data_IF_233354038485
#
_entry.id   IF_233354038485
#
_cell.length_a   1.000
_cell.length_b   1.000
_cell.length_c   1.000
_cell.angle_alpha   90.00
_cell.angle_beta   90.00
_cell.angle_gamma   90.00
#
_symmetry.space_group_name_H-M   'P 1'
#
loop_
_entity.id
_entity.type
_entity.pdbx_description
1 polymer ?
#
# COMPACT_ATOMS: atom_id res chain seq x y z
N UNK A 1 -2.73 24.17 9.71
CA UNK A 1 -1.17 23.46 9.80
C UNK A 1 -0.68 23.44 8.61
N UNK A 2 0.33 23.53 8.39
CA UNK A 2 1.40 23.62 7.30
C UNK A 2 1.83 21.48 8.03
N UNK A 3 1.39 20.73 6.92
CA UNK A 3 1.65 18.89 6.89
C UNK A 3 3.43 19.19 7.21
N UNK A 4 3.66 18.14 8.17
CA UNK A 4 4.73 17.96 7.62
C UNK A 4 5.49 16.91 6.94
N UNK A 5 6.40 17.88 6.05
CA UNK A 5 7.06 16.71 4.58
C UNK A 5 7.56 15.76 4.83
N UNK A 6 7.23 14.67 4.01
CA UNK A 6 7.51 13.06 3.61
C UNK A 6 9.06 13.14 3.48
N UNK A 7 9.77 12.20 3.98
CA UNK A 7 11.40 12.22 3.62
C UNK A 7 11.43 10.91 3.69
N UNK A 8 10.51 9.62 4.18
CA UNK A 8 10.60 8.31 3.83
C UNK A 8 9.30 8.07 3.40
N UNK A 9 9.25 7.25 2.18
CA UNK A 9 8.02 6.33 1.72
C UNK A 9 8.06 4.61 1.77
N UNK A 10 7.61 3.82 2.33
CA UNK A 10 7.17 2.73 2.13
C UNK A 10 6.78 2.22 1.00
N UNK A 11 7.07 1.19 0.09
CA UNK A 11 6.07 0.30 -0.75
C UNK A 11 5.65 -0.90 -0.32
N UNK A 12 4.79 -1.21 -0.09
CA UNK A 12 4.19 -2.55 0.03
C UNK A 12 3.47 -3.35 -0.91
N UNK A 13 4.14 -4.33 -1.76
CA UNK A 13 3.55 -5.26 -2.79
C UNK A 13 2.06 -6.61 -2.17
N UNK A 14 1.59 -6.78 -3.62
CA UNK A 14 0.71 -7.81 -3.35
C UNK A 14 0.70 -8.66 -3.27
N UNK A 15 0.07 -9.71 -2.97
CA UNK A 15 0.24 -11.40 -3.08
C UNK A 15 0.86 -12.00 -4.67
N UNK A 16 2.05 -12.76 -4.02
CA UNK A 16 2.22 -13.34 -4.75
C UNK A 16 3.45 -12.42 -5.88
N UNK A 17 3.28 -11.50 -5.56
CA UNK A 17 4.31 -9.89 -6.14
C UNK A 17 5.80 -10.04 -5.76
N UNK A 18 6.33 -9.01 -5.92
CA UNK A 18 7.70 -8.63 -5.79
C UNK A 18 7.96 -7.55 -5.69
N UNK A 19 8.94 -6.76 -5.29
CA UNK A 19 9.20 -5.18 -5.29
C UNK A 19 10.00 -4.72 -6.72
N UNK A 20 9.64 -5.81 -7.84
CA UNK A 20 10.01 -5.95 -9.09
C UNK A 20 8.83 -5.61 -10.28
N UNK A 21 7.77 -5.40 -9.45
CA UNK A 21 6.22 -5.53 -9.66
C UNK A 21 6.16 -4.21 -10.67
N UNK A 22 5.50 -3.82 -11.70
CA UNK A 22 5.39 -2.76 -12.76
C UNK A 22 5.33 -1.70 -11.67
N UNK A 23 4.10 -1.77 -10.78
CA UNK A 23 3.66 -0.47 -10.05
C UNK A 23 5.20 0.06 -9.04
N UNK A 24 5.55 -1.16 -8.34
CA UNK A 24 6.56 -0.57 -7.63
C UNK A 24 7.87 0.01 -8.17
N UNK A 25 7.72 -0.30 -9.49
CA UNK A 25 9.39 -0.11 -10.15
C UNK A 25 8.79 1.33 -10.65
N UNK A 26 8.01 1.52 -11.36
CA UNK A 26 7.61 2.85 -11.54
C UNK A 26 7.41 4.06 -10.67
N UNK A 27 7.43 3.59 -9.17
CA UNK A 27 7.22 4.42 -8.05
C UNK A 27 8.42 4.86 -7.56
N UNK A 28 9.42 3.56 -7.68
CA UNK A 28 10.91 3.36 -7.68
C UNK A 28 11.37 4.44 -8.58
N UNK A 29 11.67 4.38 -9.57
CA UNK A 29 12.13 4.83 -11.05
C UNK A 29 11.82 6.25 -10.91
N UNK A 30 11.06 6.90 -10.27
CA UNK A 30 10.09 7.96 -10.33
C UNK A 30 10.77 8.85 -9.20
N UNK A 31 10.93 7.80 -7.82
CA UNK A 31 11.40 9.04 -6.60
C UNK A 31 12.88 8.66 -7.01
N UNK A 32 13.76 8.04 -7.58
CA UNK A 32 15.30 7.96 -7.71
C UNK A 32 15.36 9.52 -8.60
N UNK A 33 14.77 9.47 -9.69
CA UNK A 33 14.98 10.41 -10.69
C UNK A 33 14.57 12.22 -9.85
N UNK A 34 13.54 11.98 -9.43
CA UNK A 34 12.98 13.83 -9.17
C UNK A 34 12.65 14.03 -7.17
N UNK A 35 12.88 12.91 -6.72
CA UNK A 35 13.12 13.17 -5.37
C UNK A 35 14.52 12.13 -4.52
N UNK A 36 15.86 12.33 -5.01
CA UNK A 36 16.82 11.12 -4.61
C UNK A 36 17.57 10.99 -2.89
N UNK A 37 16.98 12.44 -2.49
CA UNK A 37 17.35 12.34 -1.27
C UNK A 37 16.06 11.96 -0.13
N UNK A 38 14.93 11.54 -0.46
CA UNK A 38 13.91 10.96 0.29
C UNK A 38 14.10 9.65 -0.08
N UNK A 39 14.17 8.85 1.30
CA UNK A 39 14.60 7.30 1.55
C UNK A 39 13.52 6.45 1.10
N UNK A 40 13.26 5.74 -0.01
CA UNK A 40 12.44 4.87 -0.59
C UNK A 40 12.73 3.17 -0.27
N UNK A 41 11.77 2.60 0.25
CA UNK A 41 11.72 1.26 0.42
C UNK A 41 10.61 0.31 0.08
N UNK A 42 11.18 -0.71 -0.84
CA UNK A 42 10.21 -1.90 -1.07
C UNK A 42 10.86 -3.18 -0.66
N UNK A 43 10.28 -3.58 0.58
CA UNK A 43 11.01 -5.02 0.77
C UNK A 43 10.12 -5.77 0.04
N UNK A 44 10.88 -7.50 0.06
CA UNK A 44 10.29 -8.43 -0.40
C UNK A 44 9.68 -9.08 0.81
N UNK A 45 8.38 -9.05 0.68
CA UNK A 45 7.45 -9.53 2.14
C UNK A 45 7.56 -11.41 2.12
N UNK A 46 7.59 -11.97 3.19
CA UNK A 46 7.21 -13.36 3.12
C UNK A 46 5.83 -13.87 3.54
N UNK A 47 6.03 -14.62 2.84
CA UNK A 47 4.32 -15.31 2.71
C UNK A 47 3.45 -15.29 4.17
N UNK A 48 3.93 -15.18 5.21
CA UNK A 48 3.06 -15.00 6.31
C UNK A 48 2.96 -13.36 6.60
N UNK A 49 1.88 -13.61 7.02
CA UNK A 49 1.54 -11.88 7.53
C UNK A 49 1.75 -11.15 8.54
N UNK A 50 2.42 -12.03 9.31
CA UNK A 50 2.79 -11.87 10.42
C UNK A 50 4.21 -11.40 10.63
N UNK A 51 4.88 -12.30 10.47
CA UNK A 51 6.29 -11.92 9.79
C UNK A 51 6.60 -11.02 9.02
N UNK A 52 5.65 -11.21 7.61
CA UNK A 52 5.78 -9.37 6.88
C UNK A 52 5.43 -8.39 7.62
N UNK A 53 4.98 -8.37 8.97
CA UNK A 53 4.56 -7.14 9.30
C UNK A 53 5.46 -6.68 10.53
N UNK A 54 6.38 -7.86 11.01
CA UNK A 54 7.39 -7.93 11.65
C UNK A 54 8.52 -7.73 11.20
N UNK A 55 9.13 -7.75 10.30
CA UNK A 55 9.86 -7.20 8.95
C UNK A 55 9.95 -5.93 8.87
N UNK A 56 8.62 -5.30 7.79
CA UNK A 56 8.23 -3.97 8.33
C UNK A 56 8.91 -3.24 9.00
N UNK A 57 7.70 -3.25 10.47
CA UNK A 57 8.10 -2.86 11.53
C UNK A 57 9.45 -2.60 11.73
N UNK A 58 10.60 -4.05 11.65
CA UNK A 58 11.74 -3.53 12.24
C UNK A 58 12.55 -2.84 11.26
N UNK A 59 12.33 -2.69 9.86
CA UNK A 59 13.00 -1.70 9.03
C UNK A 59 12.66 -0.49 8.73
N UNK A 60 11.63 -0.44 9.62
CA UNK A 60 11.12 1.25 10.19
C UNK A 60 11.10 1.59 10.94
N UNK A 61 12.31 0.70 12.61
CA UNK A 61 11.56 1.07 13.26
C UNK A 61 12.92 2.89 13.64
N UNK A 62 13.59 2.92 12.98
CA UNK A 62 14.29 4.69 13.38
C UNK A 62 13.91 5.54 11.96
N UNK A 63 13.12 5.18 11.25
CA UNK A 63 12.27 6.38 10.77
C UNK A 63 11.00 7.26 11.64
N UNK A 64 10.40 8.41 10.82
CA UNK A 64 10.51 9.01 11.57
C UNK A 64 8.83 9.10 12.10
N UNK A 65 8.71 9.00 12.97
CA UNK A 65 7.34 8.96 14.06
C UNK A 65 6.80 10.08 13.71
N UNK A 66 4.85 10.05 14.03
CA UNK A 66 4.48 11.46 14.47
C UNK A 66 5.32 12.33 15.45
N UNK A 67 6.15 12.46 16.51
CA UNK A 67 6.49 12.84 16.90
C UNK A 67 7.88 13.61 16.30
N UNK A 68 8.43 13.48 15.22
CA UNK A 68 9.67 13.67 14.61
C UNK A 68 9.31 15.35 14.18
N UNK A 69 10.56 16.17 14.34
CA UNK A 69 9.82 17.51 13.92
C UNK A 69 10.39 17.42 12.63
N UNK A 70 9.42 18.29 11.80
CA UNK A 70 10.20 18.64 10.46
C UNK A 70 9.89 17.04 9.45
N UNK A 71 10.04 15.79 9.80
CA UNK A 71 9.70 15.07 9.16
C UNK A 71 8.53 13.84 9.40
N UNK A 72 8.06 12.97 7.82
CA UNK A 72 7.50 11.96 8.22
C UNK A 72 7.42 10.61 7.27
N UNK A 73 6.98 9.72 7.59
CA UNK A 73 6.68 8.74 6.79
C UNK A 73 5.56 8.30 6.02
N UNK A 74 5.39 7.79 4.62
CA UNK A 74 4.12 7.36 4.18
C UNK A 74 4.46 6.12 3.76
N UNK A 75 3.14 5.47 3.62
CA UNK A 75 3.37 3.96 2.67
C UNK A 75 2.40 3.99 1.23
N UNK A 76 2.66 3.74 0.41
CA UNK A 76 1.79 3.04 -0.46
C UNK A 76 1.61 1.59 -0.76
N UNK A 77 0.05 0.91 -0.52
CA UNK A 77 0.23 -0.20 -0.88
C UNK A 77 -0.56 -0.98 -2.17
N UNK A 78 -0.23 -2.29 -2.26
CA UNK A 78 -1.00 -2.43 -3.74
C UNK A 78 -1.92 -3.73 -3.46
N UNK A 79 -2.87 -4.03 -3.76
CA UNK A 79 -3.65 -5.30 -3.46
C UNK A 79 -3.28 -5.66 -1.68
N UNK A 80 -2.92 -7.03 -1.49
CA UNK A 80 -2.77 -7.51 0.08
C UNK A 80 -1.59 -6.31 0.47
N UNK A 81 -0.90 -5.75 -0.52
CA UNK A 81 -0.07 -4.19 0.17
C UNK A 81 -1.09 -3.43 0.53
N UNK A 82 -1.74 -2.93 0.29
CA UNK A 82 -3.09 -2.03 0.84
C UNK A 82 -3.97 -2.35 2.09
N UNK A 83 -4.07 -3.69 2.30
CA UNK A 83 -4.46 -4.19 3.50
C UNK A 83 -3.67 -3.61 4.36
N UNK A 84 -1.89 -4.27 4.01
CA UNK A 84 -0.81 -3.95 5.23
C UNK A 84 -0.34 -2.46 5.40
N UNK A 85 -0.67 -1.36 4.09
CA UNK A 85 -0.34 -0.20 4.54
C UNK A 85 -1.67 0.63 5.38
N UNK A 86 -2.81 -0.20 5.12
CA UNK A 86 -3.99 -0.04 6.14
C UNK A 86 -3.77 0.05 7.60
N UNK A 87 -3.52 -1.23 8.01
CA UNK A 87 -2.93 -1.81 9.14
C UNK A 87 -1.90 -0.77 9.82
N UNK A 88 -1.15 -0.21 9.01
CA UNK A 88 0.10 0.60 9.14
C UNK A 88 -0.02 1.94 9.27
N UNK A 89 -1.05 2.12 9.08
CA UNK A 89 -1.80 4.14 8.33
C UNK A 89 -2.05 3.77 10.06
N UNK A 90 -3.17 3.12 10.24
CA UNK A 90 -3.89 3.08 11.51
C UNK A 90 -2.71 2.83 12.94
N UNK A 91 -2.05 2.53 12.63
CA UNK A 91 -0.30 2.34 13.71
C UNK A 91 -0.18 3.47 14.25
N UNK A 92 0.56 4.35 12.97
CA UNK A 92 1.57 4.89 13.07
C UNK A 92 1.01 6.36 12.64
N UNK A 93 -0.08 6.20 11.83
CA UNK A 93 -0.91 7.40 11.57
C UNK A 93 -0.49 8.34 10.54
N UNK A 94 0.86 7.61 9.36
CA UNK A 94 1.26 8.07 8.58
C UNK A 94 0.08 8.35 7.23
N UNK A 95 0.88 9.09 5.85
CA UNK A 95 -0.27 9.31 5.16
C UNK A 95 -0.42 7.56 4.14
N UNK A 96 -1.30 7.22 3.99
CA UNK A 96 -1.50 5.83 2.95
C UNK A 96 -1.98 6.18 1.62
N UNK A 97 -1.28 5.60 0.95
CA UNK A 97 -1.60 5.79 -1.03
C UNK A 97 -2.03 4.22 -0.61
N UNK A 98 -3.21 4.29 -1.49
CA UNK A 98 -3.50 2.14 -1.72
C UNK A 98 -4.39 2.52 -3.12
N UNK A 99 -3.91 1.07 -3.64
CA UNK A 99 -4.10 0.78 -5.19
C UNK A 99 -4.85 -0.47 -5.06
N UNK A 100 -5.88 -0.55 -5.45
CA UNK A 100 -6.92 -1.70 -5.21
C UNK A 100 -6.61 -2.48 -4.40
N UNK A 101 -6.30 -1.67 -3.10
CA UNK A 101 -6.60 -2.97 -1.76
C UNK A 101 -7.53 -3.24 -1.10
N UNK A 102 -6.99 -4.61 -0.92
CA UNK A 102 -7.46 -5.97 -0.15
C UNK A 102 -8.25 -5.63 1.04
N UNK A 103 -9.60 -5.70 1.31
CA UNK A 103 -10.07 -4.69 2.56
C UNK A 103 -10.72 -6.02 3.36
N UNK A 104 -11.38 -7.36 2.71
CA UNK A 104 -11.56 -8.94 3.37
C UNK A 104 -10.36 -9.69 3.06
N UNK A 105 -9.07 -9.62 3.27
CA UNK A 105 -7.91 -10.06 3.03
C UNK A 105 -7.84 -11.44 3.47
N UNK A 106 -8.21 -11.83 4.59
CA UNK A 106 -8.14 -12.89 5.27
C UNK A 106 -9.34 -13.86 4.38
N UNK A 107 -10.73 -13.20 4.44
CA UNK A 107 -11.84 -14.01 3.47
C UNK A 107 -11.19 -14.03 2.13
N UNK A 108 -10.48 -13.39 1.31
CA UNK A 108 -10.42 -13.22 -0.06
C UNK A 108 -9.44 -14.87 -0.27
N UNK A 109 -8.06 -14.31 0.35
CA UNK A 109 -7.04 -15.16 0.38
C UNK A 109 -7.25 -16.86 1.33
N UNK A 110 -8.57 -16.65 2.21
CA UNK A 110 -8.57 -18.47 2.45
C UNK A 110 -8.59 -19.41 1.41
N UNK A 111 -9.22 -19.29 0.05
CA UNK A 111 -9.36 -20.30 -0.80
C UNK A 111 -7.62 -20.22 -2.02
N UNK A 112 -7.05 -19.60 -1.34
CA UNK A 112 -5.41 -19.62 -1.68
C UNK A 112 -4.61 -20.80 -0.74
N UNK A 113 -4.80 -21.30 -0.06
CA UNK A 113 -4.60 -22.31 0.79
C UNK A 113 -3.87 -23.54 0.16
N UNK A 114 -2.85 -23.40 0.08
CA UNK A 114 -1.35 -24.27 -0.75
C UNK A 114 -0.56 -23.57 -1.44
N UNK A 115 0.13 -24.57 -2.91
CA UNK A 115 1.53 -23.96 -3.39
C UNK A 115 1.01 -22.73 -4.06
N UNK A 116 1.82 -21.74 -4.17
CA UNK A 116 2.14 -20.81 -5.09
C UNK A 116 3.93 -20.28 -5.85
N UNK A 117 3.19 -20.01 -7.12
CA UNK A 117 4.41 -19.41 -7.59
C UNK A 117 4.70 -17.77 -7.59
N UNK A 118 5.47 -17.16 -7.65
CA UNK A 118 5.24 -15.67 -7.94
C UNK A 118 5.19 -14.69 -9.46
N UNK A 119 4.22 -14.51 -9.58
CA UNK A 119 4.15 -13.74 -10.56
C UNK A 119 5.38 -13.40 -11.47
N UNK A 120 6.01 -12.96 -10.67
CA UNK A 120 7.68 -12.64 -11.49
C UNK A 120 8.47 -13.61 -11.67
N UNK A 121 8.72 -14.31 -11.08
CA UNK A 121 9.18 -15.84 -11.10
C UNK A 121 8.87 -17.25 -11.03
N UNK A 122 8.20 -17.70 -11.80
CA UNK A 122 7.72 -18.92 -11.97
C UNK A 122 8.16 -20.26 -11.45
N UNK A 123 9.47 -20.04 -11.27
CA UNK A 123 10.40 -21.16 -10.77
C UNK A 123 10.63 -20.76 -8.51
N UNK A 124 10.10 -19.78 -8.30
CA UNK A 124 10.32 -19.64 -7.21
C UNK A 124 8.85 -19.88 -6.51
N UNK A 125 8.62 -20.64 -5.98
CA UNK A 125 7.60 -21.13 -5.17
C UNK A 125 7.34 -21.28 -3.43
N UNK A 126 6.03 -20.49 -3.17
CA UNK A 126 5.88 -20.83 -1.72
C UNK A 126 4.83 -21.39 -1.55
N UNK A 127 4.11 -21.59 -0.25
CA UNK A 127 3.14 -22.41 0.73
C UNK A 127 2.67 -21.24 1.20
N UNK A 128 1.23 -20.84 1.02
CA UNK A 128 0.54 -20.08 1.41
C UNK A 128 -0.24 -20.57 2.55
N UNK A 129 -0.46 -20.75 3.83
CA UNK A 129 -0.55 -22.05 4.70
C UNK A 129 -1.96 -21.39 5.66
N UNK A 130 -2.69 -22.44 5.76
CA UNK A 130 -3.94 -22.55 6.77
C UNK A 130 -3.71 -21.34 8.19
N UNK A 131 -2.91 -21.14 8.50
CA UNK A 131 -3.05 -20.07 9.85
C UNK A 131 -2.24 -18.82 9.34
N UNK A 132 -2.00 -18.74 7.90
CA UNK A 132 -1.45 -17.42 7.59
C UNK A 132 -3.17 -16.50 7.43
N UNK A 133 -4.12 -17.44 7.27
CA UNK A 133 -5.76 -16.99 7.14
C UNK A 133 -5.72 -16.27 8.55
N UNK A 134 -5.14 -17.10 9.80
CA UNK A 134 -5.77 -16.06 10.94
C UNK A 134 -4.50 -14.74 10.81
N UNK A 135 -3.61 -15.21 10.88
CA UNK A 135 -2.74 -13.81 10.79
C UNK A 135 -2.86 -12.70 10.05
N UNK A 136 -3.60 -12.71 8.99
CA UNK A 136 -4.61 -11.69 7.80
C UNK A 136 -5.42 -11.07 9.07
N UNK A 137 -6.56 -12.08 9.67
CA UNK A 137 -7.45 -11.86 10.45
C UNK A 137 -6.86 -10.86 11.70
N UNK A 138 -5.87 -11.08 12.50
CA UNK A 138 -5.25 -10.27 13.38
C UNK A 138 -4.55 -9.29 13.11
N UNK A 139 -5.06 -8.86 11.72
CA UNK A 139 -4.32 -7.20 10.94
C UNK A 139 -5.25 -6.16 10.51
N UNK A 140 -6.74 -7.42 10.63
CA UNK A 140 -7.58 -6.56 10.36
C UNK A 140 -7.59 -4.67 10.95
N UNK A 141 -8.16 -4.28 9.82
CA UNK A 141 -8.78 -2.77 10.32
C UNK A 141 -10.62 -2.86 9.97
N UNK A 142 -11.33 -2.67 10.51
CA UNK A 142 -12.46 -2.84 10.71
C UNK A 142 -13.22 -1.58 10.17
N UNK A 143 -12.04 -0.51 10.58
CA UNK A 143 -12.70 1.14 10.46
C UNK A 143 -11.45 1.81 9.93
N UNK A 144 -11.14 2.72 8.78
CA UNK A 144 -10.11 3.64 9.03
C UNK A 144 -10.54 4.99 9.58
N UNK A 145 -9.42 5.80 11.04
CA UNK A 145 -10.41 6.39 11.56
C UNK A 145 -9.57 7.70 11.22
N UNK A 146 -9.10 8.00 10.40
CA UNK A 146 -8.60 9.45 9.88
C UNK A 146 -8.90 8.72 7.70
N UNK A 147 -10.28 9.43 7.54
CA UNK A 147 -10.19 9.32 6.02
C UNK A 147 -9.25 10.26 5.86
N UNK A 148 -8.48 11.25 5.53
CA UNK A 148 -7.81 12.55 5.35
C UNK A 148 -6.76 12.08 4.72
N UNK A 149 -6.01 10.46 5.53
CA UNK A 149 -4.58 10.18 5.53
C UNK A 149 -4.31 9.20 4.32
N UNK A 150 -6.22 8.91 3.42
CA UNK A 150 -5.70 8.15 2.67
C UNK A 150 -5.98 8.53 1.31
N UNK A 151 -5.43 8.01 0.36
CA UNK A 151 -5.51 8.30 -1.41
C UNK A 151 -5.32 6.87 -1.57
N UNK A 152 -7.09 6.94 -2.17
CA UNK A 152 -7.93 5.72 -2.71
C UNK A 152 -7.67 5.68 -4.40
N UNK A 153 -7.03 4.88 -5.17
CA UNK A 153 -7.46 4.56 -6.47
C UNK A 153 -7.62 3.04 -6.92
N UNK A 154 -8.95 3.00 -7.12
CA UNK A 154 -9.88 1.83 -7.16
C UNK A 154 -10.43 1.74 -8.42
N UNK A 155 -10.59 0.60 -9.13
CA UNK A 155 -10.75 0.37 -10.50
C UNK A 155 -11.68 -0.47 -10.36
N UNK A 156 -13.09 0.48 -11.03
CA UNK A 156 -14.27 -0.73 -11.38
C UNK A 156 -13.78 -2.01 -11.84
N UNK A 157 -13.48 -2.13 -12.52
CA UNK A 157 -12.81 -2.84 -13.85
C UNK A 157 -11.98 -3.94 -12.90
N UNK A 158 -11.43 -4.00 -11.62
CA UNK A 158 -10.66 -5.33 -11.11
C UNK A 158 -11.58 -6.29 -11.21
N UNK A 159 -11.11 -7.17 -11.37
CA UNK A 159 -11.66 -8.17 -11.46
C UNK A 159 -11.21 -9.94 -10.53
N UNK A 160 -10.50 -9.49 -9.79
CA UNK A 160 -10.02 -10.03 -8.32
C UNK A 160 -10.31 -9.49 -7.10
N UNK A 161 -10.98 -8.21 -6.73
CA UNK A 161 -11.30 -7.78 -5.89
C UNK A 161 -12.95 -6.85 -6.10
N UNK A 162 -13.39 -6.81 -5.45
CA UNK A 162 -14.66 -6.26 -5.09
C UNK A 162 -14.23 -4.73 -4.86
N UNK A 163 -14.66 -4.06 -5.52
CA UNK A 163 -14.39 -2.47 -5.61
C UNK A 163 -15.54 -1.72 -4.80
N UNK A 164 -16.36 -1.96 -4.93
CA UNK A 164 -17.53 -1.87 -3.79
C UNK A 164 -16.86 -1.54 -2.40
N UNK A 165 -16.58 -2.95 -2.21
CA UNK A 165 -16.45 -3.15 -0.89
C UNK A 165 -15.01 -2.54 -0.24
N UNK A 166 -13.64 -2.09 -1.44
CA UNK A 166 -13.04 -1.19 -1.36
C UNK A 166 -13.50 0.24 -1.04
N UNK A 167 -14.40 0.99 -2.26
CA UNK A 167 -14.95 2.05 -2.11
C UNK A 167 -15.69 2.41 -0.63
N UNK A 168 -16.45 1.42 0.07
CA UNK A 168 -17.45 1.61 1.36
C UNK A 168 -16.28 1.59 2.38
N UNK A 169 -15.17 1.11 2.34
CA UNK A 169 -14.33 0.79 3.20
C UNK A 169 -13.33 2.37 3.53
N UNK A 170 -12.98 3.03 1.86
CA UNK A 170 -12.29 4.41 2.25
C UNK A 170 -13.40 5.53 2.07
N UNK A 171 -13.86 5.36 2.14
CA UNK A 171 -15.30 6.31 1.60
C UNK A 171 -15.35 7.11 2.94
N UNK A 172 -16.17 8.78 2.68
CA UNK A 172 -16.45 9.17 3.82
C UNK A 172 -17.80 8.89 4.02
N UNK A 173 -19.01 8.72 5.50
CA UNK A 173 -20.25 8.90 5.49
C UNK A 173 -21.19 9.21 4.33
N UNK A 174 -20.96 9.75 3.27
CA UNK A 174 -21.50 10.30 2.09
C UNK A 174 -21.32 9.04 1.15
N UNK A 175 -20.56 8.24 1.18
CA UNK A 175 -20.02 7.18 -0.27
C UNK A 175 -19.00 7.58 -0.81
N UNK A 176 -18.75 9.16 -0.76
CA UNK A 176 -16.94 9.20 -1.42
C UNK A 176 -15.81 9.18 -0.89
N UNK A 177 -14.84 8.97 -1.59
CA UNK A 177 -13.57 9.59 -1.29
C UNK A 177 -13.06 10.73 -1.18
N UNK A 178 -12.46 10.92 -0.01
CA UNK A 178 -12.12 12.27 0.25
C UNK A 178 -10.59 12.66 -0.68
N UNK A 179 -9.51 11.72 -0.60
CA UNK A 179 -8.89 12.10 -1.84
C UNK A 179 -8.54 10.32 -2.41
N UNK A 180 -8.27 10.87 -4.34
CA UNK A 180 -8.63 9.12 -4.44
C UNK A 180 -9.24 9.66 -5.94
N UNK A 181 -9.15 8.40 -6.55
CA UNK A 181 -10.22 8.79 -8.06
C UNK A 181 -10.78 7.15 -7.75
N UNK A 182 -11.97 7.05 -8.34
CA UNK A 182 -12.65 5.57 -8.71
C UNK A 182 -12.79 5.72 -10.14
N UNK A 183 -11.77 4.72 -10.45
CA UNK A 183 -11.39 4.38 -12.07
C UNK A 183 -13.06 3.34 -13.02
N UNK A 184 -13.12 4.17 -13.74
CA UNK A 184 -14.21 3.36 -14.65
C UNK A 184 -14.17 2.17 -15.31
N UNK A 185 -12.58 2.24 -16.04
CA UNK A 185 -12.26 1.17 -16.67
C UNK A 185 -10.85 -0.07 -16.68
N UNK A 186 -10.70 0.65 -15.24
CA UNK A 186 -9.03 -0.35 -15.21
C UNK A 186 -9.22 -1.20 -14.60
N UNK A 187 -8.37 -1.97 -14.34
CA UNK A 187 -8.07 -3.84 -13.77
C UNK A 187 -7.51 -3.87 -12.61
N UNK A 188 -7.31 -4.89 -11.94
CA UNK A 188 -7.21 -5.50 -10.98
C UNK A 188 -5.05 -4.53 -11.02
N UNK A 189 -4.58 -4.71 -11.75
CA UNK A 189 -3.10 -4.18 -12.00
C UNK A 189 -2.74 -2.89 -11.97
N UNK A 190 -4.01 -2.51 -12.28
CA UNK A 190 -4.02 -0.98 -12.73
C UNK A 190 -2.89 -0.78 -13.85
N UNK A 191 -3.52 -1.03 -15.10
CA UNK A 191 -2.24 -1.57 -16.10
C UNK A 191 -1.99 0.45 -16.71
N UNK A 192 -2.75 1.45 -16.27
CA UNK A 192 -2.77 2.37 -16.98
C UNK A 192 -2.26 3.57 -15.37
N UNK A 193 -2.15 2.66 -14.23
CA UNK A 193 -1.06 3.65 -13.64
C UNK A 193 -0.10 4.80 -13.27
N UNK A 194 0.75 4.90 -14.92
CA UNK A 194 1.53 5.60 -15.21
C UNK A 194 0.81 7.19 -15.03
N UNK A 195 -0.65 6.61 -15.73
CA UNK A 195 -1.35 8.25 -15.99
C UNK A 195 -2.07 8.38 -14.15
N UNK A 196 -2.03 8.09 -13.34
CA UNK A 196 -1.91 8.68 -11.95
C UNK A 196 -0.76 8.97 -11.00
N UNK A 197 0.20 8.62 -11.52
CA UNK A 197 1.58 8.26 -10.38
C UNK A 197 2.36 9.81 -10.07
N UNK A 198 1.76 10.98 -10.58
CA UNK A 198 1.62 11.79 -10.71
C UNK A 198 0.71 12.45 -9.10
N UNK A 199 -0.42 12.45 -9.54
CA UNK A 199 -1.44 12.57 -8.47
C UNK A 199 -1.17 11.53 -6.79
N UNK A 200 -0.76 10.29 -6.78
CA UNK A 200 -0.37 9.81 -6.08
C UNK A 200 1.38 9.82 -5.57
N UNK A 201 1.79 10.77 -6.23
CA UNK A 201 3.13 11.21 -5.27
C UNK A 201 2.79 12.58 -4.75
N UNK A 202 2.03 13.42 -5.29
CA UNK A 202 1.49 14.62 -4.80
C UNK A 202 0.97 14.75 -3.31
N UNK A 203 0.20 13.84 -3.32
CA UNK A 203 -0.48 13.38 -2.34
C UNK A 203 0.10 13.32 -1.08
N UNK A 204 1.29 12.42 -1.25
CA UNK A 204 2.63 12.41 -0.55
C UNK A 204 2.96 13.48 0.56
N UNK A 205 3.07 14.52 -0.34
CA UNK A 205 3.86 15.74 0.54
C UNK A 205 5.20 15.43 0.47
N UNK A 206 5.74 14.78 -0.41
CA UNK A 206 6.88 14.55 -0.21
C UNK A 206 8.12 16.04 -0.21
N UNK A 207 9.31 16.01 0.72
CA UNK A 207 10.24 16.80 0.89
C UNK A 207 10.68 17.42 -0.34
N UNK A 208 10.43 18.70 -1.03
CA UNK A 208 11.10 19.27 -1.43
C UNK A 208 12.54 19.78 -1.56
N UNK A 209 13.34 19.51 -3.01
CA UNK A 209 14.74 19.61 -2.50
C UNK A 209 14.87 20.94 -1.91
N UNK A 210 16.37 21.13 -1.24
CA UNK A 210 16.68 22.39 -1.06
C UNK A 210 16.99 23.48 -1.70
N UNK A 211 16.93 23.67 -3.22
CA UNK A 211 17.63 23.76 -4.34
C UNK A 211 16.35 23.98 -4.95
N UNK A 212 15.30 24.21 -4.85
CA UNK A 212 14.09 24.96 -5.50
C UNK A 212 13.78 26.57 -5.93
#
# INVERSE_FOLDING_TARGET
>A
MPTTPTTHVLYLHGFRSTPQSTKARLVAERMARDWPHIVFHCPQLPPSPRLAMEEVLRDIADWPSRQTPGAAMAVIGSSLGGYYATWLAEQTGCRAVVLNPAVHAARDLATQVGEHSSWHDPEATFIFKAEYVEELRALAVPAITRPERYYALIAKGDEVLDWQEMLAHYANPYGRLLHGRLLEGSNHAISDFPDYLDEVLDFLNLQKPAWG
#
